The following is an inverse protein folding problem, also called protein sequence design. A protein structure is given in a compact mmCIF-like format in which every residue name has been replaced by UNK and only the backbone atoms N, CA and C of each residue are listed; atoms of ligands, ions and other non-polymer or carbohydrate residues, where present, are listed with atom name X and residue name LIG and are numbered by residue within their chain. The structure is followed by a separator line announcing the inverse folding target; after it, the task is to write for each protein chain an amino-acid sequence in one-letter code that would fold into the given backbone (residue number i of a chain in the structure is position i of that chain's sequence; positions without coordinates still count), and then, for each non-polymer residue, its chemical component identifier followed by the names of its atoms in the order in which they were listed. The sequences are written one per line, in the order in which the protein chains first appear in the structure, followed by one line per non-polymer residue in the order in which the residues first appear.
data_IF_774205041321
#
_entry.id   IF_774205041321
#
_cell.length_a   1.000
_cell.length_b   1.000
_cell.length_c   1.000
_cell.angle_alpha   90.00
_cell.angle_beta   90.00
_cell.angle_gamma   90.00
#
_symmetry.space_group_name_H-M   'P 1'
#
loop_
_entity.id
_entity.type
_entity.pdbx_description
1 polymer ?
#
# COMPACT_ATOMS: atom_id res chain seq x y z
N UNK A 1 6.40 33.47 13.13
CA UNK A 1 6.08 31.30 12.26
C UNK A 1 6.81 30.33 13.63
N UNK A 2 5.57 29.78 13.27
CA UNK A 2 5.93 28.68 14.25
C UNK A 2 6.51 27.74 14.03
N UNK A 3 7.79 27.70 14.52
CA UNK A 3 8.44 26.33 13.88
C UNK A 3 8.15 25.42 14.07
N UNK A 4 7.57 24.24 13.51
CA UNK A 4 6.83 23.38 14.28
C UNK A 4 7.51 22.31 14.00
N UNK A 5 8.12 21.97 15.17
CA UNK A 5 9.01 20.49 15.75
C UNK A 5 9.03 19.63 14.71
N UNK A 6 9.70 18.91 13.93
CA UNK A 6 9.88 17.71 12.95
C UNK A 6 9.29 16.65 13.69
N UNK A 7 10.15 16.45 14.73
CA UNK A 7 10.30 15.15 15.39
C UNK A 7 8.76 15.26 16.08
N UNK A 8 8.07 16.25 16.59
CA UNK A 8 6.70 16.36 16.98
C UNK A 8 5.58 16.43 15.71
N UNK A 9 5.60 17.01 14.47
CA UNK A 9 5.07 16.10 13.54
C UNK A 9 5.80 14.61 12.94
N UNK A 10 6.24 13.99 12.84
CA UNK A 10 6.62 13.08 12.83
C UNK A 10 5.93 11.76 13.63
N UNK A 11 6.24 11.86 14.83
CA UNK A 11 5.46 11.12 16.09
C UNK A 11 3.94 11.64 15.54
N UNK A 12 3.38 12.69 15.77
CA UNK A 12 2.35 12.66 15.68
C UNK A 12 1.53 12.24 14.31
N UNK A 13 2.00 12.42 13.29
CA UNK A 13 1.29 11.58 11.81
C UNK A 13 1.65 10.00 12.07
N UNK A 14 2.54 9.31 12.70
CA UNK A 14 2.66 8.18 13.26
C UNK A 14 1.56 7.31 14.35
N UNK A 15 1.43 8.52 14.99
CA UNK A 15 0.32 8.45 15.89
C UNK A 15 -1.00 8.44 15.56
N UNK A 16 -1.56 9.54 14.58
CA UNK A 16 -2.65 10.07 13.84
C UNK A 16 -2.86 8.55 12.63
N UNK A 17 -1.90 8.26 12.11
CA UNK A 17 -1.68 6.90 11.19
C UNK A 17 -2.53 5.80 11.87
N UNK A 18 -1.94 5.37 13.18
CA UNK A 18 -1.98 4.29 13.56
C UNK A 18 -3.96 4.28 14.69
N UNK A 19 -3.68 4.93 15.09
CA UNK A 19 -4.91 5.77 15.73
C UNK A 19 -6.22 5.44 14.65
N UNK A 20 -6.10 6.04 13.11
CA UNK A 20 -6.80 6.15 12.36
C UNK A 20 -7.26 4.90 11.81
N UNK A 21 -6.28 3.91 11.22
CA UNK A 21 -6.02 2.47 10.97
C UNK A 21 -6.82 1.90 12.14
N UNK A 22 -6.93 1.97 13.54
CA UNK A 22 -7.31 0.87 14.56
C UNK A 22 -9.07 1.82 14.27
N UNK A 23 -9.20 2.55 13.79
CA UNK A 23 -11.26 3.04 14.02
C UNK A 23 -11.37 2.81 13.04
N UNK A 24 -10.78 2.48 11.62
CA UNK A 24 -10.70 1.88 10.61
C UNK A 24 -11.30 0.41 10.09
N UNK A 25 -10.82 -0.49 11.07
CA UNK A 25 -10.50 -1.63 11.29
C UNK A 25 -11.54 -1.82 11.92
N UNK A 26 -12.24 -1.09 13.43
CA UNK A 26 -13.21 -1.50 13.81
C UNK A 26 -14.42 -1.21 13.24
N UNK A 27 -14.42 -0.14 12.36
CA UNK A 27 -15.51 0.16 11.39
C UNK A 27 -15.87 -0.87 10.05
N UNK A 28 -14.92 -1.59 9.58
CA UNK A 28 -14.41 -2.47 9.31
C UNK A 28 -15.05 -4.12 9.28
N UNK A 29 -14.94 -4.21 10.78
CA UNK A 29 -15.24 -5.26 11.48
C UNK A 29 -16.93 -5.24 11.56
N UNK A 30 -17.32 -3.74 12.30
CA UNK A 30 -18.71 -3.86 12.19
C UNK A 30 -19.47 -4.50 10.58
N UNK A 31 -19.02 -3.70 9.71
CA UNK A 31 -19.80 -3.72 8.05
C UNK A 31 -19.81 -4.74 8.16
N UNK A 32 -18.86 -5.99 8.38
CA UNK A 32 -18.61 -7.54 8.43
C UNK A 32 -19.29 -8.69 8.79
N UNK A 33 -20.02 -7.78 10.05
CA UNK A 33 -20.56 -8.77 11.01
C UNK A 33 -22.35 -8.32 10.07
N UNK A 34 -22.68 -7.49 9.32
CA UNK A 34 -23.93 -6.94 9.24
C UNK A 34 -24.62 -8.05 8.20
N UNK A 35 -25.58 -8.60 7.81
CA UNK A 35 -26.32 -8.97 6.78
C UNK A 35 -25.70 -9.20 5.91
N UNK A 36 -25.32 -9.97 4.36
CA UNK A 36 -25.07 -10.03 3.10
C UNK A 36 -25.78 -9.36 2.35
N UNK A 37 -26.79 -9.11 2.56
CA UNK A 37 -27.54 -7.81 2.23
C UNK A 37 -27.55 -6.65 2.39
N UNK A 38 -27.04 -6.26 3.60
CA UNK A 38 -26.63 -4.62 3.49
C UNK A 38 -25.36 -4.48 3.53
N UNK A 39 -24.27 -5.54 3.07
CA UNK A 39 -23.07 -5.27 2.82
C UNK A 39 -22.65 -4.87 1.39
N UNK A 40 -22.66 -3.38 1.36
CA UNK A 40 -22.40 -2.58 0.18
C UNK A 40 -20.79 -2.79 -0.27
N UNK A 41 -20.55 -3.38 -1.70
CA UNK A 41 -19.01 -3.58 -2.01
C UNK A 41 -18.76 -2.16 -2.45
N UNK A 42 -19.27 -1.00 -2.11
CA UNK A 42 -19.15 0.40 -2.68
C UNK A 42 -18.23 0.38 -1.03
N UNK A 43 -19.11 0.29 -0.23
CA UNK A 43 -18.59 0.71 1.24
C UNK A 43 -17.45 0.01 1.65
N UNK A 44 -17.46 -1.27 1.68
CA UNK A 44 -16.06 -2.55 1.50
C UNK A 44 -14.74 -2.03 0.82
N UNK A 45 -15.21 -1.34 -0.43
CA UNK A 45 -13.82 -0.93 -0.57
C UNK A 45 -13.14 0.34 -0.57
N UNK A 46 -14.29 1.11 0.50
CA UNK A 46 -14.10 2.56 0.57
C UNK A 46 -12.86 2.29 1.75
N UNK A 47 -13.73 1.20 2.89
CA UNK A 47 -12.98 1.04 4.02
C UNK A 47 -11.24 0.56 3.56
N UNK A 48 -11.56 -0.39 2.66
CA UNK A 48 -10.10 -0.95 2.15
C UNK A 48 -9.71 0.44 1.67
N UNK A 49 -9.54 1.10 1.14
CA UNK A 49 -9.10 2.29 0.95
C UNK A 49 -8.14 3.39 1.87
N UNK A 50 -9.39 4.00 2.67
CA UNK A 50 -8.98 4.25 4.05
C UNK A 50 -8.06 3.87 4.76
N UNK A 51 -7.82 2.60 5.29
CA UNK A 51 -7.29 1.77 6.15
C UNK A 51 -5.52 1.79 5.14
N UNK A 52 -5.54 1.30 3.91
CA UNK A 52 -4.50 1.69 3.28
C UNK A 52 -3.75 3.56 3.23
N UNK A 53 -4.71 3.82 3.08
CA UNK A 53 -4.42 5.76 3.41
C UNK A 53 -5.30 6.10 4.32
N UNK A 54 -4.96 6.35 5.14
CA UNK A 54 -5.58 6.70 6.50
C UNK A 54 -5.46 8.02 6.80
N UNK A 55 -4.46 8.99 5.91
CA UNK A 55 -4.25 10.50 5.91
C UNK A 55 -5.37 11.40 4.79
N UNK A 56 -5.79 10.11 3.78
CA UNK A 56 -6.20 10.78 2.76
C UNK A 56 -8.14 10.96 3.31
N UNK A 57 -8.56 11.94 2.45
CA UNK A 57 -10.35 11.80 3.26
C UNK A 57 -10.79 11.59 1.66
N UNK A 58 -11.23 10.03 2.12
CA UNK A 58 -12.13 9.37 1.18
C UNK A 58 -13.14 9.20 2.09
N UNK A 59 -14.00 9.39 0.86
CA UNK A 59 -15.65 9.47 1.67
C UNK A 59 -16.94 8.17 0.90
N UNK A 60 -17.91 7.41 1.56
CA UNK A 60 -18.31 6.36 0.84
C UNK A 60 -19.61 7.39 0.32
N UNK A 61 -20.02 8.21 0.98
CA UNK A 61 -20.75 9.02 0.30
C UNK A 61 -20.77 10.02 -1.16
N UNK A 62 -19.56 10.19 -1.13
CA UNK A 62 -18.61 10.84 -1.98
C UNK A 62 -18.66 9.56 -3.53
N UNK A 63 -18.31 8.50 -3.15
CA UNK A 63 -18.08 7.42 -3.82
C UNK A 63 -19.37 7.06 -4.74
N UNK A 64 -20.33 6.59 -3.51
CA UNK A 64 -21.34 6.63 -3.91
C UNK A 64 -22.06 7.63 -4.99
N UNK A 65 -21.94 8.73 -4.40
CA UNK A 65 -22.65 10.20 -5.28
C UNK A 65 -22.16 10.05 -7.09
N UNK A 66 -20.86 9.58 -7.19
CA UNK A 66 -19.88 9.74 -8.48
C UNK A 66 -20.56 8.60 -8.84
N UNK A 67 -20.80 7.47 -8.86
CA UNK A 67 -21.41 6.37 -8.91
C UNK A 67 -22.95 6.56 -9.72
N UNK A 68 -23.71 7.35 -8.52
CA UNK A 68 -25.34 7.77 -9.02
C UNK A 68 -25.38 8.92 -10.33
N UNK A 69 -24.11 9.90 -10.53
CA UNK A 69 -23.82 10.17 -11.65
C UNK A 69 -23.76 9.48 -12.83
N UNK A 70 -23.08 8.71 -12.93
CA UNK A 70 -22.81 7.60 -13.86
C UNK A 70 -24.16 6.99 -14.14
N UNK A 71 -24.74 6.42 -12.77
CA UNK A 71 -26.13 5.89 -13.46
C UNK A 71 -26.92 6.52 -13.93
N UNK A 72 -26.95 8.14 -13.29
CA UNK A 72 -27.79 8.66 -14.06
C UNK A 72 -27.78 9.34 -15.92
N UNK A 73 -26.55 9.18 -16.00
CA UNK A 73 -25.88 9.40 -17.66
C UNK A 73 -26.53 7.99 -18.54
N UNK A 74 -26.30 7.13 -18.01
CA UNK A 74 -26.81 5.83 -18.34
C UNK A 74 -28.46 5.19 -18.24
N UNK A 75 -29.08 6.30 -17.23
CA UNK A 75 -30.60 6.02 -17.63
C UNK A 75 -31.01 7.18 -18.79
N UNK A 76 -30.22 8.79 -18.62
CA UNK A 76 -30.32 9.51 -19.81
C UNK A 76 -30.44 9.01 -21.50
N UNK A 77 -29.37 8.06 -21.29
CA UNK A 77 -28.55 7.63 -22.97
C UNK A 77 -30.08 6.37 -22.84
N UNK A 78 -30.48 5.24 -22.22
CA UNK A 78 -31.84 4.21 -22.05
C UNK A 78 -32.80 4.98 -22.38
N UNK A 79 -33.31 6.21 -21.56
CA UNK A 79 -34.47 6.76 -21.90
C UNK A 79 -34.59 7.52 -23.80
N UNK A 80 -33.32 7.95 -24.08
CA UNK A 80 -33.48 8.39 -25.35
C UNK A 80 -33.45 7.19 -26.36
N UNK A 81 -33.13 6.09 -25.78
CA UNK A 81 -33.02 4.83 -26.91
C UNK A 81 -34.69 4.11 -26.67
N UNK A 82 -35.33 3.77 -25.03
CA UNK A 82 -36.63 3.15 -25.10
C UNK A 82 -36.61 4.24 -23.99
N UNK A 83 -38.06 5.03 -24.22
CA UNK A 83 -38.33 5.38 -22.69
C UNK A 83 -39.13 4.91 -21.68
N UNK A 84 -39.98 3.99 -22.32
CA UNK A 84 -40.78 2.74 -21.66
C UNK A 84 -39.80 1.80 -20.81
N UNK A 85 -38.52 2.07 -20.84
CA UNK A 85 -37.18 0.81 -20.62
C UNK A 85 -37.57 1.27 -18.74
N UNK A 86 -37.63 -0.19 -17.84
CA UNK A 86 -38.04 -0.27 -16.51
C UNK A 86 -36.71 0.48 -16.29
N UNK A 87 -36.11 0.58 -16.53
CA UNK A 87 -34.14 1.11 -15.54
C UNK A 87 -34.37 2.96 -15.52
N UNK A 88 -35.27 3.17 -16.69
CA UNK A 88 -35.57 4.95 -16.39
C UNK A 88 -36.08 4.93 -15.21
N UNK A 89 -36.76 4.46 -14.84
CA UNK A 89 -37.83 4.75 -13.33
C UNK A 89 -37.28 3.51 -12.04
N UNK A 90 -35.88 2.71 -11.97
CA UNK A 90 -35.38 2.27 -11.47
C UNK A 90 -35.18 3.14 -10.17
N UNK A 91 -35.12 2.74 -9.07
CA UNK A 91 -34.59 3.28 -7.90
C UNK A 91 -33.47 1.63 -7.07
N UNK A 92 -32.48 2.40 -6.70
CA UNK A 92 -31.46 1.71 -5.70
C UNK A 92 -32.55 0.74 -4.87
N UNK A 93 -31.83 -0.20 -4.56
CA UNK A 93 -33.07 -1.72 -4.21
C UNK A 93 -34.89 -1.56 -4.38
N UNK A 94 -34.56 -1.59 -5.23
CA UNK A 94 -35.97 -1.88 -6.66
C UNK A 94 -36.00 -3.24 -6.64
N UNK A 95 -37.21 -3.63 -7.98
CA UNK A 95 -36.95 -4.91 -7.79
C UNK A 95 -36.64 -5.16 -8.98
N UNK A 96 -36.17 -6.28 -8.77
CA UNK A 96 -35.20 -6.66 -10.25
C UNK A 96 -35.60 -6.98 -11.15
N UNK A 97 -35.27 -6.28 -12.77
CA UNK A 97 -35.51 -6.41 -14.21
C UNK A 97 -35.20 -8.19 -14.37
N UNK A 98 -36.75 -8.61 -14.80
CA UNK A 98 -36.58 -10.01 -15.27
C UNK A 98 -36.07 -9.85 -16.88
N UNK A 99 -36.63 -9.25 -17.28
CA UNK A 99 -36.58 -9.27 -19.07
C UNK A 99 -35.23 -9.44 -19.82
N UNK A 100 -34.56 -10.23 -19.66
CA UNK A 100 -33.16 -10.49 -20.50
C UNK A 100 -32.87 -9.73 -21.66
N UNK A 101 -33.64 -9.33 -22.54
CA UNK A 101 -33.74 -8.63 -23.70
C UNK A 101 -33.92 -6.61 -23.53
N UNK A 102 -34.40 -6.56 -22.21
CA UNK A 102 -34.41 -5.36 -21.52
C UNK A 102 -33.08 -5.27 -20.68
N UNK A 103 -32.30 -6.70 -19.74
CA UNK A 103 -31.42 -6.47 -19.46
C UNK A 103 -30.42 -6.50 -20.16
N UNK A 104 -29.96 -7.07 -21.67
CA UNK A 104 -29.46 -6.35 -22.92
C UNK A 104 -29.02 -5.01 -23.35
N UNK A 105 -30.40 -4.66 -23.09
CA UNK A 105 -30.34 -3.07 -23.55
C UNK A 105 -29.73 -2.31 -22.66
N UNK A 106 -29.78 -2.35 -21.38
CA UNK A 106 -29.20 -1.64 -20.20
C UNK A 106 -27.84 -1.63 -20.35
N UNK A 107 -27.44 -3.14 -20.65
CA UNK A 107 -25.61 -3.69 -20.90
C UNK A 107 -25.00 -2.96 -22.30
N UNK A 108 -25.74 -2.54 -22.73
CA UNK A 108 -25.33 -1.82 -23.93
C UNK A 108 -24.71 -0.62 -23.85
N UNK A 109 -26.08 0.37 -23.20
CA UNK A 109 -26.23 1.12 -22.27
C UNK A 109 -24.90 2.23 -21.62
N UNK A 110 -25.13 0.52 -20.35
CA UNK A 110 -23.60 0.79 -19.96
C UNK A 110 -22.47 0.93 -20.59
N UNK A 111 -22.05 0.10 -21.44
CA UNK A 111 -20.81 0.07 -22.08
C UNK A 111 -20.35 1.01 -22.87
N UNK A 112 -21.47 1.69 -23.67
CA UNK A 112 -20.90 3.38 -24.27
C UNK A 112 -20.90 4.05 -23.59
N UNK A 113 -21.44 4.52 -22.23
CA UNK A 113 -21.49 5.39 -20.59
C UNK A 113 -20.13 5.32 -20.73
N UNK A 114 -20.00 4.06 -19.38
CA UNK A 114 -18.70 4.00 -19.12
C UNK A 114 -17.50 4.05 -20.53
N UNK A 115 -17.61 2.92 -21.25
CA UNK A 115 -16.05 3.31 -22.14
C UNK A 115 -16.02 4.23 -23.32
N UNK A 116 -17.13 3.95 -23.90
CA UNK A 116 -17.04 5.10 -24.86
C UNK A 116 -17.42 7.09 -24.47
N UNK A 117 -18.03 7.27 -23.54
CA UNK A 117 -18.03 8.69 -23.27
C UNK A 117 -17.30 8.60 -22.04
N UNK A 118 -17.16 7.98 -21.04
CA UNK A 118 -16.29 8.15 -19.74
C UNK A 118 -14.77 7.64 -20.37
N UNK A 119 -14.59 6.66 -20.84
CA UNK A 119 -13.58 5.93 -21.19
C UNK A 119 -12.52 5.49 -19.74
N UNK A 120 -13.36 4.92 -18.95
CA UNK A 120 -12.42 3.89 -18.22
C UNK A 120 -12.05 2.63 -19.04
N UNK A 121 -11.08 2.31 -18.44
CA UNK A 121 -10.00 1.71 -19.36
C UNK A 121 -9.33 0.88 -17.94
N UNK A 122 -8.75 -0.49 -18.25
CA UNK A 122 -8.24 -1.50 -17.49
C UNK A 122 -6.89 -1.00 -18.07
N UNK A 123 -6.05 -1.04 -16.49
CA UNK A 123 -4.56 -0.41 -16.48
C UNK A 123 -3.58 -1.61 -16.65
N UNK A 124 -2.91 -2.47 -18.19
CA UNK A 124 -2.53 -2.87 -18.31
C UNK A 124 -0.98 -3.06 -18.42
N UNK A 125 -0.23 -1.59 -18.45
CA UNK A 125 0.89 -0.87 -18.60
C UNK A 125 1.47 -1.16 -16.66
N UNK A 126 1.00 -0.77 -16.29
CA UNK A 126 0.68 -0.13 -14.67
C UNK A 126 -0.12 -1.06 -13.71
N UNK A 127 -0.21 -2.75 -14.11
CA UNK A 127 -1.41 -3.15 -13.29
C UNK A 127 -1.25 -3.13 -12.04
N UNK A 128 0.36 -3.52 -11.26
CA UNK A 128 0.55 -3.33 -10.08
C UNK A 128 0.66 -2.03 -8.84
N UNK A 129 -0.18 -0.91 -9.78
CA UNK A 129 -0.32 0.15 -9.08
C UNK A 129 -1.55 -0.01 -8.23
N UNK A 130 -1.16 0.55 -6.93
CA UNK A 130 -2.32 0.40 -6.03
C UNK A 130 -3.06 1.22 -6.07
N UNK A 131 -3.08 2.07 -6.53
CA UNK A 131 -4.20 3.31 -6.94
C UNK A 131 -5.39 2.77 -8.18
N UNK A 132 -5.46 1.41 -8.90
CA UNK A 132 -5.90 0.86 -9.56
C UNK A 132 -7.07 -0.23 -8.72
N UNK A 133 -6.21 -0.11 -7.78
CA UNK A 133 -7.25 -0.92 -6.66
C UNK A 133 -8.64 0.00 -5.62
N UNK A 134 -7.82 1.29 -5.52
CA UNK A 134 -9.05 2.10 -4.43
C UNK A 134 -10.14 2.75 -5.64
N UNK A 135 -11.39 2.12 -5.49
CA UNK A 135 -12.56 2.87 -6.13
C UNK A 135 -12.56 4.39 -6.26
N UNK A 136 -12.36 5.39 -5.26
CA UNK A 136 -12.08 6.33 -5.18
C UNK A 136 -11.38 7.15 -6.77
N UNK A 137 -10.20 6.38 -6.20
CA UNK A 137 -8.82 6.41 -7.63
C UNK A 137 -9.19 6.20 -8.96
N UNK A 138 -9.97 5.29 -8.74
CA UNK A 138 -10.86 4.12 -10.49
C UNK A 138 -11.27 5.31 -10.87
N UNK A 139 -12.36 5.72 -10.04
CA UNK A 139 -13.79 6.88 -10.16
C UNK A 139 -12.69 8.46 -11.03
N UNK A 140 -11.82 8.68 -10.39
CA UNK A 140 -10.94 10.23 -10.72
C UNK A 140 -10.06 9.74 -11.87
N UNK A 141 -9.17 8.56 -12.10
CA UNK A 141 -8.49 8.15 -13.15
C UNK A 141 -8.60 7.56 -14.18
N UNK A 142 -10.27 7.10 -14.30
CA UNK A 142 -10.56 6.04 -14.89
C UNK A 142 -10.11 4.98 -15.70
N UNK A 143 -9.14 4.59 -14.55
CA UNK A 143 -8.62 3.13 -14.57
C UNK A 143 -8.31 2.27 -13.53
N UNK A 144 -8.65 0.82 -13.65
CA UNK A 144 -8.20 0.49 -12.47
C UNK A 144 -8.18 -0.51 -12.80
N UNK A 145 -8.17 -1.89 -12.15
CA UNK A 145 -7.94 -3.67 -12.37
C UNK A 145 -9.14 -4.20 -12.36
N UNK A 146 -9.50 -5.56 -12.33
CA UNK A 146 -10.50 -6.41 -12.67
C UNK A 146 -11.59 -6.11 -11.99
N UNK A 147 -11.56 -6.31 -10.67
CA UNK A 147 -12.17 -6.38 -9.12
C UNK A 147 -12.73 -5.24 -9.25
N UNK A 148 -11.98 -3.57 -9.15
CA UNK A 148 -12.58 -2.30 -9.42
C UNK A 148 -13.36 -2.14 -10.53
N UNK A 149 -13.42 -2.21 -11.75
CA UNK A 149 -13.43 -2.36 -12.39
C UNK A 149 -15.38 -2.97 -12.60
N UNK A 150 -15.31 -4.22 -11.95
CA UNK A 150 -16.72 -5.14 -12.09
C UNK A 150 -17.21 -4.47 -11.32
N UNK A 151 -16.67 -3.94 -9.56
CA UNK A 151 -16.98 -2.77 -8.74
C UNK A 151 -18.23 -1.92 -9.34
N UNK A 152 -17.80 -1.19 -9.85
CA UNK A 152 -18.24 0.16 -10.51
C UNK A 152 -19.14 -0.39 -11.47
N UNK A 153 -19.09 -1.72 -12.42
CA UNK A 153 -19.77 -1.99 -13.54
C UNK A 153 -21.04 -2.37 -12.99
N UNK A 154 -21.04 -3.17 -11.58
CA UNK A 154 -22.53 -3.61 -10.70
C UNK A 154 -23.37 -2.74 -9.76
N UNK A 155 -22.40 -1.55 -9.23
CA UNK A 155 -22.78 -0.88 -8.87
C UNK A 155 -23.44 0.29 -9.57
N UNK A 156 -23.01 0.42 -11.03
CA UNK A 156 -23.83 1.19 -11.53
C UNK A 156 -25.37 0.40 -12.63
N UNK A 157 -25.21 -0.55 -12.66
CA UNK A 157 -26.12 -1.80 -12.95
C UNK A 157 -27.34 -1.93 -12.07
N UNK A 158 -26.52 -2.13 -10.55
CA UNK A 158 -27.73 -2.07 -9.55
C UNK A 158 -28.28 -1.32 -9.47
N UNK A 159 -28.10 0.07 -9.39
CA UNK A 159 -28.94 1.39 -9.49
C UNK A 159 -29.81 1.69 -10.81
N UNK A 160 -29.88 0.54 -11.34
CA UNK A 160 -30.85 0.81 -13.01
C UNK A 160 -31.71 -0.54 -12.58
N UNK A 161 -31.71 -1.03 -11.56
CA UNK A 161 -32.38 -2.39 -11.62
C UNK A 161 -31.88 -4.02 -11.95
N UNK A 162 -30.64 -3.91 -12.52
CA UNK A 162 -30.14 -4.92 -12.79
C UNK A 162 -29.12 -5.55 -11.74
N UNK A 163 -29.02 -6.14 -10.85
CA UNK A 163 -28.58 -7.27 -10.53
C UNK A 163 -27.27 -8.37 -10.87
N UNK A 164 -26.15 -8.09 -11.06
CA UNK A 164 -24.98 -8.94 -11.66
C UNK A 164 -24.28 -9.16 -10.69
N UNK A 165 -23.76 -10.77 -10.94
CA UNK A 165 -23.32 -11.21 -9.42
C UNK A 165 -21.82 -11.56 -10.01
N UNK A 166 -20.79 -11.47 -8.64
CA UNK A 166 -19.84 -11.80 -9.10
C UNK A 166 -19.09 -13.35 -8.82
N UNK A 167 -17.76 -13.25 -9.84
CA UNK A 167 -17.14 -14.41 -10.23
C UNK A 167 -15.62 -14.30 -10.14
N UNK A 168 -15.33 -14.69 -9.51
CA UNK A 168 -13.41 -14.98 -9.43
C UNK A 168 -13.38 -16.49 -10.39
N UNK A 169 -12.34 -15.48 -11.35
CA UNK A 169 -11.71 -16.95 -12.05
C UNK A 169 -10.09 -16.70 -11.56
N UNK A 170 -9.04 -17.58 -11.77
CA UNK A 170 -8.18 -17.50 -11.50
C UNK A 170 -7.19 -16.60 -12.40
N UNK A 171 -6.72 -15.46 -11.80
CA UNK A 171 -6.20 -14.29 -12.65
C UNK A 171 -7.13 -13.55 -13.14
N UNK A 172 -8.42 -13.26 -13.14
CA UNK A 172 -9.44 -12.22 -13.65
C UNK A 172 -10.78 -12.50 -12.89
N UNK A 173 -11.65 -11.39 -12.96
CA UNK A 173 -12.89 -11.37 -12.19
C UNK A 173 -13.94 -10.71 -13.26
N UNK A 174 -14.64 -11.15 -12.92
CA UNK A 174 -16.17 -11.08 -14.10
C UNK A 174 -17.25 -10.99 -13.43
N UNK A 175 -18.68 -10.32 -13.91
CA UNK A 175 -19.85 -10.38 -13.20
C UNK A 175 -20.26 -11.75 -14.12
N UNK A 176 -21.30 -12.36 -13.65
CA UNK A 176 -22.47 -13.17 -14.21
C UNK A 176 -23.82 -12.49 -14.59
N UNK A 177 -24.29 -12.91 -15.70
CA UNK A 177 -25.49 -12.35 -16.20
C UNK A 177 -26.61 -13.53 -16.42
N UNK A 178 -27.41 -13.81 -15.89
CA UNK A 178 -28.25 -15.17 -16.15
C UNK A 178 -28.91 -14.72 -17.45
N UNK A 179 -29.02 -15.64 -18.14
CA UNK A 179 -29.73 -15.86 -19.54
C UNK A 179 -31.45 -16.66 -19.45
N UNK A 180 -31.43 -16.97 -18.47
CA UNK A 180 -33.01 -17.62 -18.38
C UNK A 180 -33.63 -17.51 -17.02
N UNK A 181 -34.65 -17.44 -16.44
CA UNK A 181 -35.11 -17.40 -15.42
C UNK A 181 -34.93 -18.71 -14.22
N UNK A 182 -34.03 -19.03 -13.32
CA UNK A 182 -33.30 -20.46 -12.39
C UNK A 182 -32.53 -20.56 -12.93
N UNK A 183 -31.65 -19.81 -13.81
CA UNK A 183 -29.99 -20.19 -14.14
C UNK A 183 -29.21 -20.92 -12.82
N UNK A 184 -29.33 -21.51 -13.18
CA UNK A 184 -28.07 -22.53 -12.04
C UNK A 184 -26.89 -23.20 -12.55
N UNK A 185 -26.68 -23.77 -13.94
CA UNK A 185 -25.81 -23.69 -14.82
C UNK A 185 -24.76 -22.81 -15.48
N UNK A 186 -23.50 -23.22 -15.76
CA UNK A 186 -22.45 -22.22 -16.02
C UNK A 186 -23.03 -21.99 -17.14
N UNK A 187 -23.57 -22.73 -18.31
CA UNK A 187 -24.58 -22.73 -19.40
C UNK A 187 -25.32 -21.50 -19.16
N UNK A 188 -25.79 -21.45 -18.42
CA UNK A 188 -27.50 -20.50 -18.35
C UNK A 188 -27.23 -19.09 -18.08
N UNK A 189 -25.47 -18.74 -18.15
CA UNK A 189 -24.74 -17.60 -17.82
C UNK A 189 -23.98 -16.92 -19.15
N UNK A 190 -24.14 -15.59 -19.24
CA UNK A 190 -23.05 -14.80 -19.88
C UNK A 190 -22.43 -14.51 -18.71
N UNK A 191 -21.13 -14.04 -19.43
CA UNK A 191 -20.60 -13.00 -18.84
C UNK A 191 -20.00 -11.97 -19.09
N UNK A 192 -19.44 -10.91 -18.29
CA UNK A 192 -19.18 -9.27 -18.16
C UNK A 192 -17.91 -9.24 -17.88
N UNK A 193 -17.34 -8.88 -18.54
CA UNK A 193 -15.65 -8.27 -18.62
C UNK A 193 -15.88 -7.00 -18.47
N UNK A 194 -15.96 -6.54 -17.53
CA UNK A 194 -15.69 -5.20 -16.98
C UNK A 194 -14.48 -4.48 -17.52
N UNK A 195 -13.48 -5.41 -16.86
CA UNK A 195 -11.73 -4.58 -17.36
C UNK A 195 -11.72 -4.95 -18.77
N UNK A 196 -12.27 -5.45 -19.82
CA UNK A 196 -12.29 -5.47 -21.14
C UNK A 196 -13.43 -4.78 -21.69
N UNK A 197 -13.48 -3.81 -21.21
CA UNK A 197 -14.44 -2.61 -21.96
C UNK A 197 -15.77 -3.06 -21.70
N UNK A 198 -16.57 -4.02 -21.25
CA UNK A 198 -18.00 -4.32 -20.82
C UNK A 198 -18.06 -5.63 -21.86
N UNK A 199 -17.11 -6.56 -22.08
CA UNK A 199 -17.50 -7.53 -23.62
C UNK A 199 -18.28 -8.76 -22.67
N UNK A 200 -19.35 -9.00 -23.64
CA UNK A 200 -20.04 -9.85 -23.05
C UNK A 200 -20.17 -11.37 -23.58
N UNK A 201 -19.55 -12.38 -23.02
CA UNK A 201 -19.15 -13.30 -23.62
C UNK A 201 -20.34 -14.92 -23.05
N UNK A 202 -20.48 -16.12 -23.62
CA UNK A 202 -21.44 -17.11 -23.16
C UNK A 202 -20.13 -17.96 -22.17
N UNK A 203 -20.60 -18.87 -21.74
CA UNK A 203 -19.57 -19.83 -21.04
C UNK A 203 -18.47 -20.14 -22.00
N UNK A 204 -19.30 -21.01 -23.23
CA UNK A 204 -18.73 -21.37 -23.87
C UNK A 204 -17.28 -21.11 -24.51
N UNK A 205 -17.49 -19.75 -24.64
CA UNK A 205 -16.41 -19.07 -25.73
C UNK A 205 -15.07 -18.34 -24.53
N UNK A 206 -16.17 -18.58 -23.09
CA UNK A 206 -14.61 -18.13 -22.43
C UNK A 206 -13.96 -19.46 -21.54
N UNK A 207 -14.31 -20.62 -22.40
CA UNK A 207 -13.63 -21.60 -21.61
C UNK A 207 -12.45 -21.70 -22.68
N UNK A 208 -12.33 -21.22 -24.08
CA UNK A 208 -11.95 -21.44 -25.24
C UNK A 208 -10.47 -20.67 -24.96
N UNK A 209 -10.90 -19.42 -24.90
CA UNK A 209 -9.61 -18.52 -24.18
C UNK A 209 -8.92 -18.93 -23.08
N UNK A 210 -9.37 -19.37 -22.35
CA UNK A 210 -8.54 -19.57 -20.84
C UNK A 210 -7.92 -20.73 -20.86
N UNK A 211 -7.00 -21.61 -22.22
CA UNK A 211 -7.07 -22.70 -21.62
C UNK A 211 -5.39 -22.94 -21.44
N UNK A 212 -5.41 -22.64 -19.92
CA UNK A 212 -4.60 -23.26 -19.22
C UNK A 212 -4.40 -23.80 -17.82
N UNK A 213 -5.77 -24.66 -18.81
CA UNK A 213 -6.40 -25.87 -17.23
C UNK A 213 -6.94 -25.17 -16.40
N UNK A 214 -7.93 -24.19 -16.82
CA UNK A 214 -9.30 -24.42 -15.80
C UNK A 214 -10.16 -24.54 -15.72
N UNK A 215 -10.91 -25.65 -15.18
CA UNK A 215 -11.75 -25.94 -15.00
C UNK A 215 -13.12 -24.98 -14.68
N UNK A 216 -14.35 -24.79 -15.28
CA UNK A 216 -15.28 -23.83 -14.98
C UNK A 216 -16.33 -24.43 -14.04
N UNK A 217 -15.53 -25.55 -13.31
CA UNK A 217 -16.16 -25.87 -12.20
C UNK A 217 -15.67 -25.23 -10.76
N UNK A 218 -14.78 -24.52 -10.88
CA UNK A 218 -13.58 -23.10 -9.88
C UNK A 218 -14.04 -21.57 -10.06
N UNK A 219 -15.93 -21.76 -10.04
CA UNK A 219 -16.18 -20.73 -9.88
C UNK A 219 -16.57 -20.36 -8.48
N UNK A 220 -16.16 -19.32 -7.90
CA UNK A 220 -16.81 -18.95 -6.62
C UNK A 220 -17.30 -17.58 -6.61
N UNK A 221 -19.25 -17.89 -6.24
CA UNK A 221 -19.22 -16.93 -5.94
C UNK A 221 -19.23 -15.68 -4.82
N UNK A 222 -18.33 -14.59 -5.52
CA UNK A 222 -17.67 -13.05 -4.70
C UNK A 222 -18.55 -12.78 -3.62
N UNK A 223 -18.61 -12.53 -2.41
CA UNK A 223 -19.27 -11.96 -1.45
C UNK A 223 -18.18 -11.35 -0.97
N UNK A 224 -18.47 -9.79 -0.05
CA UNK A 224 -18.03 -9.01 0.08
C UNK A 224 -16.60 -9.06 0.82
N UNK A 225 -16.29 -9.89 1.56
CA UNK A 225 -15.26 -10.99 2.00
C UNK A 225 -14.05 -11.03 1.15
N UNK A 226 -14.74 -11.52 -0.26
CA UNK A 226 -14.42 -12.34 -1.17
C UNK A 226 -13.77 -11.04 -2.02
N UNK A 227 -14.58 -9.79 -2.12
CA UNK A 227 -14.14 -8.51 -2.85
C UNK A 227 -13.07 -7.71 -2.10
N UNK A 228 -13.36 -7.60 -0.88
CA UNK A 228 -12.18 -6.75 -0.15
C UNK A 228 -10.85 -7.43 0.04
N UNK A 229 -10.85 -8.86 -0.16
CA UNK A 229 -9.47 -9.61 -0.32
C UNK A 229 -8.65 -9.17 -1.47
N UNK A 230 -8.73 -8.98 -2.76
CA UNK A 230 -8.12 -9.15 -3.46
C UNK A 230 -7.32 -7.95 -3.60
N UNK A 231 -7.92 -6.56 -3.31
CA UNK A 231 -6.81 -5.18 -3.14
C UNK A 231 -5.72 -5.77 -1.86
N UNK A 232 -6.07 -6.15 -1.15
CA UNK A 232 -5.12 -6.33 0.06
C UNK A 232 -4.15 -7.25 -0.58
N UNK A 233 -4.62 -9.04 -1.33
CA UNK A 233 -3.75 -9.35 -1.40
C UNK A 233 -2.73 -8.70 -2.75
N UNK A 234 -3.24 -7.70 -3.33
CA UNK A 234 -1.92 -7.17 -4.37
C UNK A 234 -1.04 -6.01 -3.85
N UNK A 235 -1.97 -5.59 -2.87
CA UNK A 235 -1.07 -4.65 -2.13
C UNK A 235 0.16 -5.58 -1.08
N UNK A 236 -0.12 -6.82 -0.90
CA UNK A 236 1.13 -7.22 0.34
C UNK A 236 2.09 -8.20 -1.48
N UNK A 237 1.48 -8.21 -2.68
CA UNK A 237 2.24 -8.17 -3.87
C UNK A 237 2.88 -7.08 -4.53
N UNK A 238 2.31 -5.68 -4.21
CA UNK A 238 3.29 -4.84 -4.47
C UNK A 238 4.59 -4.72 -3.48
N UNK A 239 4.46 -4.76 -2.38
CA UNK A 239 5.41 -4.97 -1.44
C UNK A 239 6.32 -6.12 -1.69
N UNK A 240 6.51 -7.20 -2.27
CA UNK A 240 7.55 -7.63 -2.56
C UNK A 240 8.49 -8.03 -2.66
N UNK A 241 9.11 -6.32 -3.23
CA UNK A 241 10.28 -5.67 -3.12
C UNK A 241 10.07 -4.44 -3.00
N UNK A 242 10.88 -3.66 -1.92
CA UNK A 242 12.42 -3.28 -1.34
C UNK A 242 12.65 -3.17 -0.07
N UNK A 243 13.95 -2.91 -0.14
CA UNK A 243 14.68 -3.92 1.41
C UNK A 243 14.55 -2.31 2.17
N UNK A 244 14.53 -2.80 3.36
CA UNK A 244 14.23 -1.54 4.82
C UNK A 244 13.04 -2.20 5.60
N UNK A 245 12.81 -1.42 7.09
CA UNK A 245 11.70 -1.83 7.38
C UNK A 245 10.55 -0.78 7.26
N UNK A 246 10.71 -0.08 6.58
CA UNK A 246 9.26 0.20 6.13
C UNK A 246 8.28 -0.85 5.10
N UNK A 247 9.31 -1.51 4.50
CA UNK A 247 8.42 -3.14 3.74
C UNK A 247 7.63 -4.15 5.12
N UNK A 248 8.55 -4.35 6.19
CA UNK A 248 7.76 -4.74 7.01
C UNK A 248 6.35 -4.05 7.98
N UNK A 249 6.28 -2.69 8.05
CA UNK A 249 5.41 -1.88 8.30
C UNK A 249 4.26 -2.00 7.51
N UNK A 250 4.08 -1.78 6.23
CA UNK A 250 3.72 -2.26 5.08
C UNK A 250 2.70 -3.67 5.03
N UNK A 251 3.53 -4.28 5.32
CA UNK A 251 3.27 -6.09 5.06
C UNK A 251 2.21 -6.29 6.36
N UNK A 252 2.86 -5.53 7.69
CA UNK A 252 2.32 -5.89 9.04
C UNK A 252 0.53 -5.29 8.77
N UNK A 253 0.32 -3.98 8.34
CA UNK A 253 -0.78 -3.58 7.98
C UNK A 253 -1.96 -4.18 6.91
N UNK A 254 -1.03 -4.36 6.10
CA UNK A 254 -2.02 -5.62 4.75
C UNK A 254 -2.35 -6.93 5.19
N UNK A 255 -1.44 -7.93 6.79
CA UNK A 255 -1.64 -8.81 6.85
C UNK A 255 -2.90 -8.68 7.95
N UNK A 256 -2.25 -7.48 8.64
CA UNK A 256 -3.87 -7.33 10.04
C UNK A 256 -5.06 -7.07 9.33
N UNK A 257 -5.41 -6.05 7.84
CA UNK A 257 -6.69 -6.04 7.09
C UNK A 257 -6.94 -7.71 6.30
N UNK A 258 -5.75 -8.12 6.22
CA UNK A 258 -6.23 -9.99 5.44
C UNK A 258 -6.66 -10.89 6.71
N UNK A 259 -5.91 -10.59 7.70
CA UNK A 259 -6.86 -11.87 8.78
C UNK A 259 -8.15 -10.86 9.84
N UNK A 260 -8.13 -9.77 9.40
CA UNK A 260 -9.36 -9.22 9.71
C UNK A 260 -10.69 -10.13 8.93
N UNK A 261 -10.23 -10.11 7.39
CA UNK A 261 -11.38 -10.79 6.53
C UNK A 261 -11.23 -12.31 6.25
N UNK A 262 -10.02 -13.15 6.69
CA UNK A 262 -9.80 -14.41 6.88
C UNK A 262 -8.94 -14.44 8.23
N UNK A 263 -10.30 -14.43 9.29
CA UNK A 263 -9.33 -14.83 10.79
C UNK A 263 -8.86 -15.60 10.69
N UNK A 264 -9.47 -17.05 10.09
CA UNK A 264 -9.07 -18.65 10.19
C UNK A 264 -7.67 -19.38 9.22
N UNK A 265 -7.27 -18.14 8.72
CA UNK A 265 -5.46 -18.33 7.89
C UNK A 265 -4.62 -18.37 8.78
N UNK A 266 -4.14 -19.92 9.31
CA UNK A 266 -3.06 -20.05 10.05
C UNK A 266 -1.38 -19.47 9.34
N UNK A 267 -2.15 -19.95 8.07
CA UNK A 267 -0.27 -19.75 7.26
C UNK A 267 -0.02 -18.09 7.73
N UNK A 268 -0.80 -17.15 7.03
CA UNK A 268 -0.43 -15.29 7.20
C UNK A 268 -0.33 -14.95 8.84
N UNK A 269 -1.43 -15.88 9.74
CA UNK A 269 -1.55 -15.28 10.76
C UNK A 269 0.21 -15.96 11.76
N UNK A 270 0.79 -17.10 11.38
CA UNK A 270 2.14 -17.31 11.35
C UNK A 270 2.81 -16.37 10.96
N UNK A 271 2.79 -15.75 9.70
CA UNK A 271 3.67 -14.84 9.18
C UNK A 271 3.81 -13.77 10.25
N UNK A 272 2.06 -13.11 10.49
CA UNK A 272 1.83 -11.97 11.25
C UNK A 272 2.56 -11.93 12.56
N UNK A 273 2.82 -13.29 13.34
CA UNK A 273 3.67 -13.29 14.34
C UNK A 273 5.16 -13.45 13.79
N UNK A 274 5.67 -13.35 12.95
CA UNK A 274 7.10 -13.40 12.50
C UNK A 274 7.27 -12.43 12.28
N UNK A 275 6.60 -10.99 11.60
CA UNK A 275 6.64 -10.11 11.58
C UNK A 275 6.90 -9.24 12.54
N UNK A 276 5.74 -9.26 13.89
CA UNK A 276 6.12 -8.70 15.00
C UNK A 276 7.25 -8.85 15.56
N UNK A 277 7.75 -10.18 15.83
CA UNK A 277 8.96 -10.67 16.32
C UNK A 277 10.34 -9.91 15.85
N UNK A 278 10.09 -9.75 14.75
CA UNK A 278 11.56 -9.04 13.86
C UNK A 278 11.21 -7.42 14.15
N UNK A 279 9.91 -6.83 14.46
CA UNK A 279 9.42 -5.16 14.69
C UNK A 279 9.43 -5.04 15.83
N UNK A 280 9.85 -6.19 17.08
CA UNK A 280 9.86 -6.12 18.76
C UNK A 280 8.63 -5.72 18.72
N UNK A 281 7.20 -5.69 18.78
CA UNK A 281 6.14 -6.02 19.03
C UNK A 281 5.66 -7.15 19.82
N UNK A 282 4.67 -6.52 20.65
CA UNK A 282 4.45 -8.07 21.74
C UNK A 282 3.43 -8.86 21.22
N UNK A 283 3.37 -10.41 21.18
CA UNK A 283 2.39 -11.22 20.56
C UNK A 283 1.67 -11.86 21.22
N UNK A 284 1.22 -10.67 22.36
CA UNK A 284 -0.03 -11.04 23.08
C UNK A 284 -0.60 -10.32 22.25
N UNK A 285 -0.58 -9.17 21.42
CA UNK A 285 -1.80 -8.74 20.29
C UNK A 285 -2.34 -9.46 19.54
N UNK A 286 -2.08 -11.11 19.32
CA UNK A 286 -2.56 -11.90 18.70
C UNK A 286 -3.51 -12.84 19.20
N UNK A 287 -4.56 -12.96 18.45
CA UNK A 287 -5.89 -13.48 19.11
C UNK A 287 -6.10 -14.67 18.23
N UNK A 288 -6.48 -15.89 18.74
CA UNK A 288 -7.37 -16.83 18.14
C UNK A 288 -6.54 -17.96 17.46
N UNK A 289 -5.48 -18.34 18.55
CA UNK A 289 -4.66 -19.27 18.12
C UNK A 289 -4.85 -20.45 18.99
N UNK A 290 -4.90 -22.26 18.43
CA UNK A 290 -4.99 -22.95 19.28
C UNK A 290 -3.77 -23.59 19.65
N UNK A 291 -3.65 -24.29 20.93
CA UNK A 291 -2.48 -24.72 21.82
C UNK A 291 -1.31 -25.42 21.17
N UNK A 292 -1.79 -26.03 20.26
CA UNK A 292 -0.55 -26.82 19.24
C UNK A 292 0.44 -25.43 18.28
N UNK A 293 -0.54 -24.53 18.26
CA UNK A 293 -0.33 -23.30 17.34
C UNK A 293 0.32 -22.43 18.49
N UNK A 294 0.16 -21.91 19.93
CA UNK A 294 1.41 -21.54 21.18
C UNK A 294 2.58 -21.99 21.13
N UNK A 295 2.68 -23.05 20.98
CA UNK A 295 3.89 -24.21 21.50
C UNK A 295 4.89 -23.74 19.91
N UNK A 296 4.38 -23.58 18.68
CA UNK A 296 4.97 -22.89 17.30
C UNK A 296 5.38 -21.41 17.71
N UNK A 297 4.73 -21.12 18.11
CA UNK A 297 5.00 -19.55 18.21
C UNK A 297 6.11 -19.71 19.62
N UNK A 298 5.57 -19.94 20.90
CA UNK A 298 6.59 -20.06 21.65
C UNK A 298 7.83 -20.47 21.51
N UNK A 299 8.25 -21.71 20.35
CA UNK A 299 9.25 -22.54 19.74
C UNK A 299 10.04 -20.72 19.15
N UNK A 300 9.24 -20.29 18.11
CA UNK A 300 9.99 -19.11 17.66
C UNK A 300 10.36 -17.49 18.43
N UNK A 301 9.61 -17.50 19.56
CA UNK A 301 9.43 -16.68 20.74
C UNK A 301 11.32 -16.84 21.20
N UNK A 302 11.14 -18.49 21.56
CA UNK A 302 12.50 -18.45 22.68
C UNK A 302 13.52 -18.94 21.48
N UNK A 303 13.28 -18.98 20.14
CA UNK A 303 14.39 -18.57 18.95
C UNK A 303 14.78 -17.36 19.04
N UNK A 304 13.77 -16.52 18.83
CA UNK A 304 13.78 -15.11 18.92
C UNK A 304 14.42 -14.66 19.95
N UNK A 305 14.16 -14.63 21.17
CA UNK A 305 14.82 -14.44 22.07
C UNK A 305 16.25 -15.09 22.79
N UNK A 306 16.77 -15.85 22.01
CA UNK A 306 18.33 -16.68 21.94
C UNK A 306 18.53 -15.52 20.25
N UNK A 307 18.37 -15.63 19.34
CA UNK A 307 19.04 -14.77 18.49
C UNK A 307 18.77 -12.92 19.05
N UNK A 308 17.99 -12.57 19.38
CA UNK A 308 18.24 -11.44 20.14
C UNK A 308 18.84 -11.27 21.55
N UNK A 309 19.08 -12.29 22.10
CA UNK A 309 20.15 -12.81 23.27
C UNK A 309 21.71 -12.64 22.35
N UNK A 310 21.58 -13.23 21.16
CA UNK A 310 23.69 -12.86 20.89
C UNK A 310 23.49 -11.77 19.80
N UNK A 311 22.44 -11.18 19.79
CA UNK A 311 22.11 -9.30 19.43
C UNK A 311 21.75 -8.11 20.24
N UNK A 312 21.63 -8.85 21.39
CA UNK A 312 21.03 -7.74 22.81
C UNK A 312 22.48 -6.99 22.94
N UNK A 313 24.14 -8.11 22.39
CA UNK A 313 25.06 -7.21 22.66
C UNK A 313 25.24 -5.60 22.00
N UNK A 314 24.39 -5.93 20.93
CA UNK A 314 24.73 -5.04 19.80
C UNK A 314 23.63 -4.13 19.70
N UNK A 315 22.85 -3.94 20.25
CA UNK A 315 21.42 -3.39 20.45
C UNK A 315 20.98 -2.49 20.83
N UNK A 316 21.77 -1.89 22.24
CA UNK A 316 22.24 -0.88 22.78
C UNK A 316 22.80 0.34 22.15
N UNK A 317 22.38 1.36 20.91
CA UNK A 317 23.34 2.12 20.26
C UNK A 317 24.21 2.82 21.33
N UNK A 318 25.27 2.19 20.80
CA UNK A 318 26.20 2.61 22.18
C UNK A 318 26.53 4.51 21.33
N UNK A 319 26.74 5.47 22.60
CA UNK A 319 26.95 6.80 22.76
C UNK A 319 28.56 6.78 21.09
N UNK A 320 28.22 7.35 20.62
CA UNK A 320 29.03 7.56 19.30
C UNK A 320 30.19 8.71 19.32
N UNK A 321 30.99 9.25 20.32
CA UNK A 321 31.47 10.48 20.40
C UNK A 321 33.38 10.30 19.92
N UNK A 322 33.46 11.42 19.39
CA UNK A 322 34.34 11.69 18.26
C UNK A 322 35.81 11.67 19.02
N UNK A 323 36.10 11.54 20.20
CA UNK A 323 37.22 11.15 21.07
C UNK A 323 37.56 9.79 21.44
N UNK A 324 36.41 9.13 20.42
CA UNK A 324 36.53 7.31 21.17
C UNK A 324 37.52 7.00 19.93
N UNK A 325 38.60 6.07 20.26
CA UNK A 325 40.02 5.62 19.17
C UNK A 325 39.23 4.68 18.23
N UNK A 326 39.15 5.40 16.71
CA UNK A 326 39.13 4.83 15.74
C UNK A 326 38.27 6.30 14.49
N UNK A 327 37.24 6.63 15.85
CA UNK A 327 36.39 7.80 14.91
C UNK A 327 37.17 9.08 14.31
N UNK A 328 38.38 9.62 14.83
CA UNK A 328 38.95 10.66 14.12
C UNK A 328 39.13 10.43 12.57
N UNK A 329 38.81 9.13 11.93
CA UNK A 329 38.65 9.68 10.30
C UNK A 329 37.48 9.48 9.75
N UNK A 330 36.26 10.29 10.97
CA UNK A 330 35.15 10.61 10.41
C UNK A 330 34.78 11.83 10.24
N UNK A 331 34.58 12.29 9.12
CA UNK A 331 34.83 13.88 8.89
C UNK A 331 33.65 14.56 8.68
N UNK A 332 32.71 13.98 8.80
CA UNK A 332 31.00 14.68 8.38
C UNK A 332 30.16 14.39 10.14
N UNK A 333 29.43 15.27 10.17
CA UNK A 333 28.91 15.48 11.11
C UNK A 333 26.85 14.93 11.17
N UNK A 334 26.36 14.28 11.74
CA UNK A 334 24.95 13.62 11.46
C UNK A 334 24.04 15.54 11.18
N UNK A 335 23.31 15.43 10.57
CA UNK A 335 22.68 16.65 10.29
C UNK A 335 22.90 17.19 9.16
N UNK A 336 24.34 17.12 9.04
CA UNK A 336 24.65 18.16 7.71
C UNK A 336 24.30 17.88 6.43
N UNK A 337 24.27 18.73 5.27
CA UNK A 337 22.95 18.42 4.23
C UNK A 337 25.01 18.35 3.45
N UNK A 338 24.29 17.42 2.62
CA UNK A 338 25.45 16.67 1.53
C UNK A 338 25.03 17.02 -0.05
N UNK A 339 25.88 16.47 -1.08
CA UNK A 339 25.71 16.62 -1.99
C UNK A 339 27.00 14.99 -2.73
N UNK A 340 25.92 14.18 -3.21
CA UNK A 340 26.81 12.93 -3.65
C UNK A 340 27.91 13.69 -5.00
N UNK A 341 29.16 13.30 -4.70
CA UNK A 341 30.19 14.30 -5.73
C UNK A 341 30.27 13.63 -7.05
N UNK A 342 29.81 12.55 -7.33
CA UNK A 342 29.56 12.27 -9.14
C UNK A 342 28.18 12.62 -9.44
N UNK A 343 28.35 13.20 -10.61
CA UNK A 343 27.39 13.74 -11.21
C UNK A 343 26.14 13.06 -12.05
N UNK A 344 26.82 12.14 -12.38
CA UNK A 344 25.76 10.95 -12.76
C UNK A 344 24.40 10.49 -11.74
N UNK A 345 24.77 10.99 -10.34
CA UNK A 345 23.81 10.49 -9.36
C UNK A 345 23.26 11.89 -8.84
N UNK A 346 23.79 13.05 -8.49
CA UNK A 346 23.12 14.35 -8.42
C UNK A 346 22.37 14.29 -7.65
N UNK A 347 22.51 13.77 -6.43
CA UNK A 347 21.08 14.10 -5.43
C UNK A 347 21.40 14.68 -3.75
N UNK A 348 20.86 15.41 -3.46
CA UNK A 348 20.91 15.74 -2.51
C UNK A 348 20.54 15.35 -1.17
N UNK A 349 21.15 15.19 0.11
CA UNK A 349 20.95 14.53 1.24
C UNK A 349 21.36 14.67 2.62
N UNK A 350 20.94 14.18 4.24
CA UNK A 350 21.34 14.76 4.89
C UNK A 350 22.10 13.08 5.67
N UNK A 351 22.82 13.71 6.38
CA UNK A 351 23.63 12.43 7.10
C UNK A 351 22.92 11.87 8.64
N UNK A 352 22.15 10.70 8.67
CA UNK A 352 21.10 10.23 9.81
C UNK A 352 22.41 9.81 10.95
N UNK A 353 23.60 9.01 10.53
CA UNK A 353 23.81 8.40 11.28
C UNK A 353 25.50 7.88 10.16
N UNK A 354 26.14 7.11 11.08
CA UNK A 354 27.76 7.41 10.45
C UNK A 354 28.59 6.05 11.09
N UNK A 355 29.81 5.13 10.54
CA UNK A 355 29.97 3.70 10.97
C UNK A 355 31.77 4.21 10.81
N UNK A 356 32.38 3.67 11.57
CA UNK A 356 34.19 4.09 11.25
C UNK A 356 34.35 3.28 9.72
N UNK A 357 33.65 2.33 9.55
CA UNK A 357 33.90 1.50 8.82
C UNK A 357 33.11 0.47 7.56
N UNK A 358 32.67 0.03 6.51
CA UNK A 358 31.38 -0.15 6.04
C UNK A 358 30.94 -1.82 6.83
N UNK A 359 30.18 -1.70 7.86
CA UNK A 359 29.27 -2.81 8.33
C UNK A 359 27.98 -3.60 8.05
N UNK A 360 28.19 -3.15 6.34
CA UNK A 360 27.28 -3.90 5.50
C UNK A 360 28.38 -5.59 5.16
N UNK A 361 27.29 -6.69 4.79
CA UNK A 361 28.13 -7.55 4.54
C UNK A 361 28.67 -7.81 3.09
N UNK A 362 29.51 -8.76 2.87
CA UNK A 362 30.71 -8.88 1.73
C UNK A 362 29.76 -9.11 0.55
N UNK A 363 28.63 -9.63 0.02
CA UNK A 363 27.98 -9.82 -0.73
C UNK A 363 27.73 -8.51 -1.29
N UNK A 364 26.91 -7.33 -0.08
CA UNK A 364 26.25 -5.83 -0.69
C UNK A 364 27.36 -5.07 -1.07
N UNK A 365 28.67 -5.50 -0.04
CA UNK A 365 29.66 -4.96 -0.93
C UNK A 365 30.40 -4.93 -2.29
N UNK A 366 30.55 -5.91 -2.84
CA UNK A 366 30.80 -6.07 -3.85
C UNK A 366 29.46 -5.97 -4.76
N UNK A 367 28.43 -6.19 -4.48
CA UNK A 367 27.25 -5.73 -5.35
C UNK A 367 27.08 -4.14 -5.63
N UNK A 368 27.98 -3.25 -4.45
CA UNK A 368 27.78 -1.88 -4.44
C UNK A 368 29.13 -1.26 -5.34
N UNK A 369 30.21 -2.24 -5.46
CA UNK A 369 31.40 -2.45 -5.79
C UNK A 369 32.47 -1.42 -5.01
N UNK A 370 32.17 -1.73 -3.59
CA UNK A 370 32.82 -0.69 -2.46
C UNK A 370 34.54 -1.30 -2.33
N UNK A 371 34.80 -2.39 -2.75
CA UNK A 371 35.84 -3.19 -3.12
C UNK A 371 36.50 -2.47 -4.20
N UNK A 372 36.21 -1.67 -4.92
CA UNK A 372 36.63 -0.75 -6.32
C UNK A 372 36.99 0.61 -5.13
N UNK A 373 36.17 1.12 -4.10
CA UNK A 373 36.64 2.40 -3.97
C UNK A 373 38.05 2.89 -3.37
N UNK A 374 38.58 3.80 -3.47
CA UNK A 374 40.43 3.73 -3.44
C UNK A 374 40.00 3.96 -1.79
N UNK A 375 39.17 4.37 -0.62
CA UNK A 375 39.14 3.71 0.26
C UNK A 375 38.46 2.53 1.15
N UNK A 376 37.93 1.87 0.19
CA UNK A 376 37.50 0.38 0.59
C UNK A 376 36.64 0.39 1.41
N UNK A 377 36.32 -0.90 2.04
CA UNK A 377 35.47 -1.06 3.36
C UNK A 377 36.12 -0.13 4.25
N UNK A 378 37.29 0.05 4.77
CA UNK A 378 37.91 0.40 6.18
C UNK A 378 37.65 2.37 6.28
N UNK A 379 37.31 2.38 4.76
CA UNK A 379 37.04 4.04 5.56
C UNK A 379 35.68 4.50 5.86
N UNK A 380 35.25 5.20 6.41
CA UNK A 380 33.75 5.49 7.28
C UNK A 380 33.09 5.48 5.87
N UNK A 381 31.45 5.27 6.51
CA UNK A 381 30.07 5.19 5.97
C UNK A 381 29.10 5.90 6.33
N UNK A 382 28.38 6.72 5.86
CA UNK A 382 27.30 7.21 6.09
C UNK A 382 26.06 7.00 6.48
N UNK A 383 25.03 6.92 7.07
CA UNK A 383 23.45 6.68 6.49
C UNK A 383 22.94 8.10 6.23
N UNK A 384 22.41 8.00 5.44
CA UNK A 384 21.73 8.97 4.59
C UNK A 384 20.13 9.35 3.99
N UNK A 385 19.69 10.09 4.66
CA UNK A 385 18.48 10.46 3.98
C UNK A 385 18.40 11.10 2.45
N UNK A 386 18.16 10.74 1.74
CA UNK A 386 18.11 11.30 0.17
C UNK A 386 16.72 11.95 -0.52
N UNK A 387 17.11 13.00 -0.77
CA UNK A 387 15.56 13.70 -1.28
C UNK A 387 14.43 12.96 -1.86
N UNK A 388 14.62 11.95 -2.68
CA UNK A 388 13.71 10.93 -3.40
C UNK A 388 13.15 9.79 -2.65
N UNK A 389 12.88 10.07 -1.13
CA UNK A 389 12.58 9.42 -0.11
C UNK A 389 13.57 8.16 0.13
N UNK A 390 14.45 8.03 -0.72
CA UNK A 390 15.00 6.57 -0.28
C UNK A 390 16.35 7.07 0.87
N UNK A 391 16.80 5.99 1.43
CA UNK A 391 17.90 5.45 2.48
C UNK A 391 18.82 4.61 1.74
N UNK A 392 20.30 5.56 1.91
CA UNK A 392 21.16 5.25 1.63
C UNK A 392 22.41 4.82 2.22
N UNK A 393 23.46 3.89 2.26
CA UNK A 393 24.39 4.08 2.87
C UNK A 393 26.09 4.27 1.54
N UNK A 394 26.26 5.81 2.38
CA UNK A 394 27.33 6.20 1.36
C UNK A 394 28.65 6.48 2.11
N UNK A 395 29.31 5.48 1.38
CA UNK A 395 30.99 6.45 1.46
C UNK A 395 31.36 7.49 1.78
N UNK A 396 32.45 7.83 2.67
CA UNK A 396 33.09 8.98 2.92
C UNK A 396 33.14 9.55 1.78
N UNK A 397 34.27 9.15 1.22
CA UNK A 397 34.67 9.58 0.14
C UNK A 397 33.99 10.31 -1.24
N UNK A 398 32.57 9.80 -1.45
CA UNK A 398 31.57 9.92 -2.15
C UNK A 398 30.28 11.30 -2.32
N UNK A 399 30.81 11.60 -0.83
CA UNK A 399 30.06 12.64 -0.21
C UNK A 399 31.18 14.32 -0.14
N UNK A 400 30.61 15.32 -0.85
CA UNK A 400 31.07 16.71 0.07
C UNK A 400 29.53 17.67 0.34
N UNK A 401 29.61 18.33 1.14
CA UNK A 401 28.78 19.38 1.52
C UNK A 401 28.58 20.27 0.55
N UNK A 402 27.02 20.34 0.65
CA UNK A 402 26.05 21.07 -0.59
C UNK A 402 26.32 22.61 -0.57
N UNK A 403 26.42 23.35 -1.78
CA UNK A 403 26.70 24.83 -1.68
C UNK A 403 25.40 25.23 -1.37
N UNK A 404 24.66 24.95 -1.49
CA UNK A 404 23.25 25.75 -1.31
C UNK A 404 22.54 24.76 -0.78
N UNK A 405 22.51 24.28 0.75
CA UNK A 405 22.03 23.17 1.49
C UNK A 405 20.22 23.90 1.52
N UNK A 406 19.41 22.65 1.55
CA UNK A 406 18.19 23.16 1.51
C UNK A 406 17.41 22.31 2.57
N UNK A 407 16.53 21.88 3.09
CA UNK A 407 15.91 20.95 3.76
C UNK A 407 15.35 19.79 2.82
N UNK A 408 15.29 18.92 2.76
CA UNK A 408 14.87 17.93 1.96
C UNK A 408 13.62 17.47 2.60
N UNK A 409 12.83 16.91 1.40
CA UNK A 409 11.44 16.00 1.56
C UNK A 409 11.19 14.88 1.92
N UNK A 410 12.18 13.98 3.07
CA UNK A 410 12.35 12.56 3.28
C UNK A 410 11.36 12.46 4.36
N UNK A 411 10.09 11.13 4.64
CA UNK A 411 9.48 11.22 5.50
C UNK A 411 10.08 11.06 6.55
N UNK A 412 11.02 10.27 6.89
CA UNK A 412 11.62 10.11 7.99
C UNK A 412 12.52 11.26 8.70
N UNK A 413 13.20 12.16 8.22
CA UNK A 413 13.61 13.45 8.77
C UNK A 413 12.97 13.52 10.04
N UNK A 414 12.23 13.80 10.53
CA UNK A 414 11.43 14.33 11.45
C UNK A 414 11.70 13.28 12.95
N UNK A 415 12.28 12.03 12.49
CA UNK A 415 12.52 10.92 13.77
C UNK A 415 13.70 11.11 13.82
N UNK A 416 15.18 11.71 13.40
CA UNK A 416 16.55 12.05 14.09
C UNK A 416 16.62 13.84 14.12
N UNK A 417 15.52 14.17 13.40
CA UNK A 417 15.94 15.87 13.64
C UNK A 417 14.57 16.81 13.79
N UNK A 418 15.03 17.53 15.23
CA UNK A 418 13.94 18.66 15.34
C UNK A 418 13.92 19.51 14.71
N UNK A 419 14.50 20.07 13.41
CA UNK A 419 14.08 21.30 13.05
C UNK A 419 15.28 21.33 11.72
N UNK A 420 15.24 22.75 10.95
CA UNK A 420 16.04 22.90 9.49
C UNK A 420 16.54 24.08 10.34
N UNK A 421 17.88 24.66 10.09
CA UNK A 421 18.56 25.81 10.47
C UNK A 421 19.27 26.06 9.65
N UNK A 422 18.80 27.37 8.32
CA UNK A 422 19.37 27.54 7.17
C UNK A 422 20.26 26.58 6.65
N UNK A 423 21.27 25.69 6.90
CA UNK A 423 22.25 24.75 6.41
C UNK A 423 22.35 23.87 6.88
N UNK A 424 22.09 23.51 8.05
CA UNK A 424 21.80 22.06 8.52
C UNK A 424 20.57 21.55 9.06
N UNK A 425 20.45 20.88 9.81
CA UNK A 425 19.29 19.68 10.71
C UNK A 425 19.79 19.83 12.12
N UNK A 426 19.29 20.18 12.87
CA UNK A 426 19.18 20.01 14.36
C UNK A 426 18.94 18.81 14.06
N UNK A 427 19.76 18.06 15.86
CA UNK A 427 19.68 16.97 15.86
C UNK A 427 18.54 16.93 17.19
N UNK A 428 17.70 15.86 17.26
CA UNK A 428 16.37 15.67 18.57
C UNK A 428 16.83 15.36 19.48
N UNK A 429 16.50 15.47 20.59
CA UNK A 429 17.37 14.74 22.25
C UNK A 429 17.82 13.74 21.70
N UNK A 430 17.19 12.27 21.58
CA UNK A 430 17.80 11.17 21.38
C UNK A 430 18.67 10.72 20.47
N UNK A 431 18.86 11.45 19.44
CA UNK A 431 20.23 11.90 18.48
C UNK A 431 21.75 12.31 19.09
N UNK A 432 20.84 13.45 19.86
CA UNK A 432 21.94 14.28 20.60
C UNK A 432 22.53 13.48 21.85
N UNK A 433 22.14 12.73 22.01
CA UNK A 433 22.82 11.31 22.88
C UNK A 433 23.45 10.84 22.56
N UNK A 434 22.68 10.45 21.57
CA UNK A 434 23.55 9.20 20.33
C UNK A 434 25.01 9.64 19.76
N UNK A 435 24.98 11.08 19.57
CA UNK A 435 25.57 11.79 18.78
C UNK A 435 26.32 12.84 19.73
N UNK A 436 26.79 13.32 20.45
CA UNK A 436 26.84 14.30 22.02
C UNK A 436 27.87 15.27 20.87
N UNK A 437 28.61 15.17 20.37
CA UNK A 437 29.75 16.30 19.45
C UNK A 437 29.15 16.54 18.48
N UNK A 438 28.62 16.05 17.59
CA UNK A 438 27.94 15.78 16.12
C UNK A 438 27.80 17.65 15.86
N UNK A 439 26.67 17.88 16.85
CA UNK A 439 26.25 19.53 16.70
C UNK A 439 27.54 20.95 16.82
N UNK A 440 28.09 20.10 17.93
CA UNK A 440 29.69 21.40 17.56
C UNK A 440 30.61 21.04 16.45
N UNK A 441 30.75 19.70 15.76
CA UNK A 441 31.41 19.89 14.70
C UNK A 441 30.95 20.46 13.05
N UNK A 442 29.03 20.09 13.22
CA UNK A 442 28.29 20.95 12.55
C UNK A 442 29.00 22.33 12.13
N UNK A 443 28.56 22.82 13.54
CA UNK A 443 28.69 24.49 13.42
C UNK A 443 29.98 25.00 13.06
N UNK A 444 31.67 24.00 13.36
CA UNK A 444 32.92 24.25 12.87
C UNK A 444 33.04 23.51 11.12
N UNK A 445 32.45 23.08 10.99
CA UNK A 445 32.77 23.03 9.19
C UNK A 445 32.05 23.79 8.62
N UNK A 446 31.12 24.12 8.98
CA UNK A 446 30.16 25.19 8.39
C UNK A 446 31.05 26.33 8.61
N UNK A 447 31.62 27.03 9.37
CA UNK A 447 32.41 28.45 9.84
C UNK A 447 33.44 28.04 8.59
N UNK A 448 34.19 27.36 8.48
CA UNK A 448 35.10 26.78 7.26
C UNK A 448 35.03 26.77 6.18
N UNK A 449 33.87 26.68 6.10
CA UNK A 449 33.07 26.71 4.75
C UNK A 449 32.52 28.10 3.85
N UNK A 450 32.30 28.56 4.88
CA UNK A 450 32.12 30.70 4.91
C UNK A 450 33.10 31.36 4.64
N UNK A 451 34.36 30.93 5.19
CA UNK A 451 35.89 31.82 4.51
C UNK A 451 36.21 30.86 2.90
#
# INVERSE_FOLDING_TARGET
MVCRCLTTQYYAKKALIFLQQKQIMAELQEFLHRPEEDQSLEEGAVLIARYCNPMEDVSVTRVQAQISEIADKVRNLLYKMNPIHPACNAREGGKQMHNIALQGQLLDALNKVLYQHLHFTGNEEDYYNPLNSYLDQVLQRRTGIPISMCILYAAVARRLGLHLEHVSFPSHFLLRWPQIDGASEPKDFAYVDAYSGGHVRSASEYRVQHTFGIHLQIVYNCRARSVCMVPVLLCLCAYRNPGGDRTFQLVRSALSLYLALVPEDYQYRLLQARIYLHLGIDLGQIHGMDPLQQGIIADLIEQAKERCADTADDAEARVKQRMDPGNERVHFAVGLVMKHKRVEYDYMCVISGWDVHCEMGQEWQRTMGVDRLPGGAAQPFYNVLVEDSSCRYAAQENLQLHPDPKPISHPEVGRYFSGFLRTCYTLNPEMSVLYPDDQKLVKQLLNVASK
#
